data_IF_793219960004
#
_entry.id   IF_793219960004
#
_cell.length_a   1.000
_cell.length_b   1.000
_cell.length_c   1.000
_cell.angle_alpha   90.00
_cell.angle_beta   90.00
_cell.angle_gamma   90.00
#
_symmetry.space_group_name_H-M   'P 1'
#
loop_
_entity.id
_entity.type
_entity.pdbx_description
1 polymer ?
#
# COMPACT_ATOMS: atom_id res chain seq x y z
N UNK A 1 6.68 -15.39 -29.47
CA UNK A 1 6.25 -14.38 -29.17
C UNK A 1 5.89 -14.21 -27.41
N UNK A 2 7.36 -14.07 -27.01
CA UNK A 2 7.24 -13.98 -25.28
C UNK A 2 6.76 -12.77 -24.75
N UNK A 3 5.42 -12.90 -24.74
CA UNK A 3 4.75 -11.29 -23.77
C UNK A 3 5.53 -12.10 -22.29
N UNK A 4 6.47 -10.68 -21.69
CA UNK A 4 6.76 -11.40 -20.37
C UNK A 4 5.60 -11.31 -19.37
N UNK A 5 5.79 -12.49 -18.50
CA UNK A 5 4.53 -12.79 -17.55
C UNK A 5 4.76 -11.39 -16.50
N UNK A 6 4.09 -11.07 -16.75
CA UNK A 6 3.78 -9.43 -15.82
C UNK A 6 5.45 -9.12 -15.02
N UNK A 7 5.85 -7.93 -15.07
CA UNK A 7 6.93 -7.65 -15.03
C UNK A 7 6.42 -7.60 -13.06
N UNK A 8 5.24 -7.57 -12.27
CA UNK A 8 4.71 -7.63 -11.14
C UNK A 8 5.58 -9.40 -10.91
N UNK A 9 5.21 -10.20 -11.82
CA UNK A 9 5.54 -11.30 -11.29
C UNK A 9 7.12 -11.22 -10.64
N UNK A 10 7.64 -11.11 -12.11
CA UNK A 10 9.44 -11.39 -11.70
C UNK A 10 10.03 -9.76 -10.48
N UNK A 11 8.99 -8.94 -10.35
CA UNK A 11 9.33 -8.60 -9.27
C UNK A 11 8.82 -9.37 -8.09
N UNK A 12 7.77 -9.96 -7.76
CA UNK A 12 7.43 -10.57 -6.90
C UNK A 12 8.68 -11.73 -6.57
N UNK A 13 9.29 -12.32 -7.71
CA UNK A 13 10.45 -13.28 -7.39
C UNK A 13 11.41 -12.66 -6.57
N UNK A 14 12.09 -11.40 -7.64
CA UNK A 14 12.50 -10.61 -6.31
C UNK A 14 12.72 -10.40 -5.00
N UNK A 15 11.48 -10.03 -4.71
CA UNK A 15 10.84 -9.69 -3.33
C UNK A 15 10.92 -11.11 -2.24
N UNK A 16 10.44 -12.05 -2.58
CA UNK A 16 10.83 -13.79 -2.67
C UNK A 16 12.39 -13.85 -2.30
N UNK A 17 12.88 -13.50 -2.48
CA UNK A 17 14.12 -13.56 -2.48
C UNK A 17 14.99 -12.54 -1.46
N UNK A 18 14.05 -11.35 -1.28
CA UNK A 18 14.56 -10.62 0.18
C UNK A 18 13.78 -11.00 0.93
N UNK A 19 12.78 -11.90 1.54
CA UNK A 19 11.64 -12.05 2.20
C UNK A 19 10.87 -10.73 2.31
N UNK A 20 10.22 -9.79 1.43
CA UNK A 20 9.47 -8.86 1.63
C UNK A 20 8.55 -8.26 0.21
N UNK A 21 7.92 -10.08 -0.15
CA UNK A 21 6.65 -9.86 -1.08
C UNK A 21 5.47 -9.70 -0.17
N UNK A 22 5.26 -9.80 0.99
CA UNK A 22 3.90 -9.66 1.64
C UNK A 22 3.79 -7.63 1.28
N UNK A 23 4.78 -6.80 1.28
CA UNK A 23 4.54 -5.69 0.59
C UNK A 23 3.98 -5.46 -0.65
N UNK A 24 4.30 -6.23 -1.47
CA UNK A 24 3.50 -6.28 -3.30
C UNK A 24 2.03 -7.21 -2.88
N UNK A 25 2.38 -7.91 -1.74
CA UNK A 25 0.57 -8.82 -1.76
C UNK A 25 -0.13 -7.74 -1.44
N UNK A 26 0.24 -7.04 -0.23
CA UNK A 26 -0.63 -5.98 0.15
C UNK A 26 -1.49 -4.70 -1.06
N UNK A 27 -0.34 -4.90 -1.79
CA UNK A 27 -0.47 -3.46 -2.82
C UNK A 27 -1.84 -4.06 -3.70
N UNK A 28 -1.46 -5.00 -4.12
CA UNK A 28 -2.23 -6.17 -5.18
C UNK A 28 -3.76 -6.02 -4.21
N UNK A 29 -3.42 -6.49 -3.39
CA UNK A 29 -5.14 -7.02 -2.21
C UNK A 29 -5.76 -5.63 -1.56
N UNK A 30 -4.80 -5.02 -1.72
CA UNK A 30 -5.68 -3.43 -1.75
C UNK A 30 -5.91 -2.18 -2.81
N UNK A 31 -5.54 -3.19 -3.66
CA UNK A 31 -6.55 -2.04 -4.93
C UNK A 31 -7.65 -3.58 -5.59
N UNK A 32 -7.51 -4.99 -5.41
CA UNK A 32 -8.87 -5.67 -5.49
C UNK A 32 -10.09 -4.82 -4.28
N UNK A 33 -9.43 -4.58 -3.16
CA UNK A 33 -10.65 -4.85 -2.33
C UNK A 33 -11.27 -2.64 -2.88
N UNK A 34 -10.53 -2.03 -3.50
CA UNK A 34 -10.78 -0.48 -3.83
C UNK A 34 -12.37 -0.73 -5.17
N UNK A 35 -11.49 -1.80 -5.80
CA UNK A 35 -12.59 -2.40 -7.47
C UNK A 35 -13.35 -3.22 -7.10
N UNK A 36 -13.48 -3.11 -5.80
CA UNK A 36 -14.83 -4.40 -5.13
C UNK A 36 -16.34 -3.83 -5.55
N UNK A 37 -17.38 -4.09 -6.00
CA UNK A 37 -18.47 -3.48 -6.01
C UNK A 37 -19.56 -3.85 -4.84
N UNK A 38 -19.34 -5.25 -4.64
CA UNK A 38 -20.06 -5.42 -3.02
C UNK A 38 -19.40 -5.14 -1.78
N UNK A 39 -20.50 -4.48 -1.39
CA UNK A 39 -20.38 -4.13 0.20
C UNK A 39 -19.88 -5.02 0.95
N UNK A 40 -20.23 -6.14 1.24
CA UNK A 40 -20.59 -7.12 2.42
C UNK A 40 -19.16 -8.06 1.52
N UNK A 41 -18.70 -8.17 0.75
CA UNK A 41 -17.30 -8.61 0.40
C UNK A 41 -16.39 -7.95 0.74
N UNK A 42 -16.66 -6.54 0.47
CA UNK A 42 -15.61 -5.39 0.76
C UNK A 42 -14.96 -5.41 2.24
N UNK A 43 -16.08 -5.10 2.85
CA UNK A 43 -16.16 -5.33 4.31
C UNK A 43 -15.33 -6.90 4.68
N UNK A 44 -15.47 -7.79 4.56
CA UNK A 44 -14.81 -8.96 4.82
C UNK A 44 -13.36 -9.10 4.41
N UNK A 45 -13.15 -8.70 3.52
CA UNK A 45 -11.77 -8.19 2.65
C UNK A 45 -11.26 -7.41 3.55
N UNK A 46 -11.62 -6.21 4.27
CA UNK A 46 -10.94 -5.23 4.67
C UNK A 46 -10.87 -5.78 6.05
N UNK A 47 -11.29 -6.81 6.87
CA UNK A 47 -11.22 -7.01 8.16
C UNK A 47 -9.85 -8.49 7.41
N UNK A 48 -10.17 -9.15 6.43
CA UNK A 48 -8.75 -9.76 6.33
C UNK A 48 -7.60 -9.45 6.49
N UNK A 49 -7.18 -7.81 5.01
CA UNK A 49 -6.14 -7.33 5.16
C UNK A 49 -6.10 -6.79 6.24
N UNK A 50 -6.58 -6.56 7.65
CA UNK A 50 -6.26 -5.87 8.34
C UNK A 50 -5.32 -6.85 9.44
N UNK A 51 -6.47 -7.64 9.56
CA UNK A 51 -5.82 -8.82 10.29
C UNK A 51 -4.58 -9.53 9.87
N UNK A 52 -4.37 -9.87 8.76
CA UNK A 52 -3.25 -10.42 8.03
C UNK A 52 -1.94 -9.70 7.65
N UNK A 53 -2.13 -8.07 7.84
CA UNK A 53 -0.98 -7.02 7.36
C UNK A 53 -0.82 -6.13 8.37
N UNK A 54 -2.33 -5.72 8.84
CA UNK A 54 -1.78 -4.49 9.64
C UNK A 54 -1.66 -4.46 11.02
N UNK A 55 -2.37 -5.91 11.71
CA UNK A 55 -2.32 -5.61 13.21
C UNK A 55 -0.81 -6.19 13.63
N UNK A 56 -0.83 -5.71 14.74
CA UNK A 56 0.14 -6.38 15.61
C UNK A 56 0.54 -7.13 15.72
N UNK A 57 1.69 -8.22 14.96
CA UNK A 57 1.99 -10.09 15.25
C UNK A 57 1.13 -10.54 14.03
N UNK A 58 0.71 -9.51 13.11
CA UNK A 58 -0.26 -10.53 11.55
C UNK A 58 0.93 -11.26 10.99
N UNK A 59 0.49 -11.73 10.58
CA UNK A 59 0.83 -13.53 9.82
C UNK A 59 2.18 -12.88 8.24
N UNK A 60 1.86 -11.67 8.07
CA UNK A 60 2.51 -11.03 7.00
C UNK A 60 2.31 -9.22 7.39
N UNK A 61 2.67 -9.44 8.53
CA UNK A 61 2.92 -7.98 9.28
C UNK A 61 3.92 -7.02 8.38
N UNK A 62 3.32 -5.95 7.70
CA UNK A 62 4.12 -4.87 7.16
C UNK A 62 4.98 -3.90 8.54
N UNK A 63 5.72 -3.89 7.24
CA UNK A 63 6.65 -2.74 8.83
C UNK A 63 6.15 -1.04 8.30
N UNK A 64 4.98 -1.10 9.15
CA UNK A 64 4.51 0.47 8.92
C UNK A 64 4.80 1.23 9.89
N UNK A 65 4.81 2.42 10.41
CA UNK A 65 5.12 3.44 11.32
C UNK A 65 3.77 3.49 12.40
N UNK A 66 4.27 3.83 13.51
CA UNK A 66 3.25 3.90 14.06
C UNK A 66 2.04 4.28 14.14
N UNK A 67 2.32 5.72 13.73
CA UNK A 67 1.22 6.60 12.79
C UNK A 67 0.20 6.15 11.95
N UNK A 68 0.87 5.88 10.85
CA UNK A 68 0.39 4.82 9.68
C UNK A 68 -0.52 3.90 9.95
N UNK A 69 -0.11 2.93 10.88
CA UNK A 69 -0.54 1.61 11.42
C UNK A 69 -1.77 2.29 12.55
N UNK A 70 -2.09 3.71 13.11
CA UNK A 70 -3.09 3.70 13.66
C UNK A 70 -3.87 4.19 13.33
N UNK A 71 -3.69 5.45 12.23
CA UNK A 71 -4.80 5.55 11.66
C UNK A 71 -5.08 4.84 10.63
N UNK A 72 -4.56 3.72 10.44
CA UNK A 72 -5.47 2.56 9.16
C UNK A 72 -6.49 1.96 10.35
N UNK A 73 -5.60 1.84 11.73
CA UNK A 73 -6.55 0.65 12.76
C UNK A 73 -7.38 1.56 12.76
N UNK A 74 -7.99 3.11 12.88
CA UNK A 74 -8.86 3.76 13.11
C UNK A 74 -9.85 4.07 11.99
N UNK A 75 -10.03 4.14 10.81
CA UNK A 75 -10.21 3.93 10.00
C UNK A 75 -11.06 2.29 9.77
N UNK A 76 -10.25 1.35 10.18
CA UNK A 76 -11.51 -0.04 10.67
C UNK A 76 -12.60 0.11 11.16
N UNK A 77 -13.12 1.39 12.13
CA UNK A 77 -14.63 1.33 12.61
C UNK A 77 -15.35 1.27 11.84
N UNK A 78 -15.39 2.18 10.54
CA UNK A 78 -15.87 2.29 9.41
C UNK A 78 -15.41 1.97 8.45
N UNK A 79 -15.36 0.96 7.69
CA UNK A 79 -14.34 0.52 6.51
C UNK A 79 -14.92 1.00 5.19
N UNK A 80 -14.09 2.09 4.72
CA UNK A 80 -14.55 2.86 3.39
C UNK A 80 -13.37 2.40 2.30
N UNK A 81 -13.46 3.01 0.87
CA UNK A 81 -12.97 2.91 -0.19
C UNK A 81 -10.80 3.45 0.45
N UNK A 82 -10.93 4.18 1.13
CA UNK A 82 -9.38 4.49 1.46
C UNK A 82 -8.80 4.70 2.88
N UNK A 83 -9.44 3.16 3.55
CA UNK A 83 -9.58 2.56 4.86
C UNK A 83 -7.68 2.50 4.84
N UNK A 84 -7.27 1.82 3.50
CA UNK A 84 -5.73 1.66 3.79
C UNK A 84 -4.92 2.31 2.84
N UNK A 85 -5.14 3.79 2.73
CA UNK A 85 -4.56 4.35 1.71
C UNK A 85 -3.13 4.78 2.50
N UNK A 86 -3.50 5.41 3.57
CA UNK A 86 -2.07 5.62 4.27
C UNK A 86 -1.03 4.50 4.35
N UNK A 87 -1.78 3.44 4.46
CA UNK A 87 -1.02 2.77 4.87
C UNK A 87 -0.42 1.73 3.38
N UNK A 88 -1.10 1.75 2.40
CA UNK A 88 -0.79 1.88 0.84
C UNK A 88 0.59 2.54 0.35
N UNK A 89 0.33 3.94 0.81
CA UNK A 89 1.21 4.96 0.49
C UNK A 89 2.70 4.65 1.15
N UNK A 90 2.41 4.57 2.13
CA UNK A 90 3.83 3.95 2.64
C UNK A 90 4.46 2.78 2.88
N UNK A 91 3.55 1.62 2.27
CA UNK A 91 4.62 0.61 1.58
C UNK A 91 4.99 1.13 0.41
N UNK A 92 4.41 1.66 -0.86
CA UNK A 92 4.45 2.13 -2.00
C UNK A 92 5.81 3.19 -2.00
N UNK A 93 5.97 3.50 -1.27
CA UNK A 93 6.78 4.50 -1.19
C UNK A 93 8.34 3.86 -0.43
N UNK A 94 8.00 2.78 0.46
CA UNK A 94 8.67 1.91 0.21
C UNK A 94 9.72 0.95 -0.60
N UNK A 95 8.72 0.70 -1.81
CA UNK A 95 8.92 -0.62 -2.76
C UNK A 95 9.70 0.60 -3.41
N UNK A 96 9.22 1.75 -3.89
CA UNK A 96 9.81 2.53 -5.10
C UNK A 96 11.43 2.89 -4.88
N UNK A 97 11.23 3.37 -3.45
CA UNK A 97 12.66 4.19 -3.16
C UNK A 97 13.43 2.80 -2.73
N UNK A 98 13.44 2.33 -2.68
CA UNK A 98 14.59 0.55 -2.17
C UNK A 98 14.47 -0.19 -3.11
N UNK A 99 13.34 -1.45 -2.85
CA UNK A 99 13.10 -2.63 -3.26
C UNK A 99 13.13 -2.40 -4.77
N UNK A 100 12.13 -1.00 -5.83
CA UNK A 100 12.56 -1.51 -7.08
C UNK A 100 13.30 -1.09 -7.47
N UNK A 101 14.54 -0.48 -6.73
CA UNK A 101 16.04 0.51 -7.13
C UNK A 101 16.99 -0.87 -7.45
N UNK A 102 17.28 -1.48 -6.47
CA UNK A 102 17.82 -2.94 -6.40
C UNK A 102 17.14 -3.89 -7.14
N UNK A 103 15.47 -4.20 -7.18
CA UNK A 103 14.98 -4.81 -8.87
C UNK A 103 15.82 -4.68 -10.11
N UNK A 104 16.03 -3.53 -10.66
CA UNK A 104 16.45 -3.10 -11.22
C UNK A 104 17.95 -3.38 -11.86
N UNK A 105 18.83 -3.40 -10.29
CA UNK A 105 19.92 -3.76 -10.50
C UNK A 105 20.28 -5.19 -10.82
N UNK A 106 19.42 -6.10 -10.28
CA UNK A 106 19.68 -7.25 -10.15
C UNK A 106 19.37 -8.33 -11.42
N UNK A 107 20.49 -8.95 -11.64
CA UNK A 107 21.08 -9.59 -12.49
C UNK A 107 20.22 -10.51 -13.57
N UNK A 108 19.47 -11.12 -13.43
CA UNK A 108 18.04 -11.77 -13.88
C UNK A 108 16.95 -10.98 -14.61
N UNK A 109 16.80 -9.70 -13.82
CA UNK A 109 16.26 -8.90 -14.57
C UNK A 109 16.76 -8.10 -15.83
N UNK A 110 17.91 -7.55 -15.94
CA UNK A 110 19.32 -7.21 -16.59
C UNK A 110 19.09 -7.87 -18.17
N UNK A 111 19.73 -8.80 -17.53
CA UNK A 111 19.62 -10.68 -18.88
C UNK A 111 18.56 -10.25 -19.53
N UNK A 112 17.41 -10.38 -18.96
CA UNK A 112 16.31 -10.43 -19.20
C UNK A 112 15.65 -9.05 -20.12
N UNK A 113 15.74 -8.17 -20.03
CA UNK A 113 15.94 -6.67 -20.23
C UNK A 113 16.61 -6.62 -21.70
N UNK A 114 17.74 -7.25 -21.46
CA UNK A 114 18.83 -7.02 -22.89
C UNK A 114 18.38 -8.09 -23.98
N UNK A 115 17.74 -9.46 -23.36
CA UNK A 115 17.21 -10.16 -24.33
C UNK A 115 15.90 -9.74 -25.54
N UNK A 116 15.15 -9.11 -24.50
CA UNK A 116 13.89 -8.18 -25.14
C UNK A 116 13.58 -7.46 -25.76
N UNK A 117 15.34 -6.48 -26.15
CA UNK A 117 15.06 -5.00 -26.84
C UNK A 117 14.64 -4.00 -26.07
N UNK A 118 13.75 -4.37 -24.75
CA UNK A 118 13.32 -2.93 -23.94
C UNK A 118 14.86 -2.48 -23.60
N UNK A 119 14.43 -0.83 -23.56
CA UNK A 119 15.28 0.25 -23.21
C UNK A 119 15.68 -0.35 -21.20
N UNK A 120 17.08 -0.63 -20.96
CA UNK A 120 17.26 -0.85 -19.32
C UNK A 120 17.09 0.41 -18.91
N UNK A 121 16.29 0.57 -18.05
CA UNK A 121 15.91 1.74 -17.32
C UNK A 121 16.97 1.62 -16.19
N UNK A 122 17.54 2.43 -16.57
CA UNK A 122 18.80 2.59 -15.27
C UNK A 122 18.55 4.03 -14.42
N UNK A 123 19.04 3.74 -13.21
CA UNK A 123 18.37 4.68 -12.10
C UNK A 123 19.19 5.91 -12.70
N UNK A 124 18.58 6.45 -13.11
CA UNK A 124 18.62 8.16 -13.08
C UNK A 124 18.17 9.12 -11.91
N UNK A 125 19.32 9.11 -10.57
CA UNK A 125 19.42 10.09 -9.71
C UNK A 125 18.31 10.87 -10.19
N UNK A 126 17.11 10.91 -9.43
CA UNK A 126 16.03 12.53 -9.37
C UNK A 126 15.29 12.22 -10.05
N UNK A 127 13.95 11.75 -10.00
CA UNK A 127 12.66 12.01 -10.28
C UNK A 127 11.61 10.97 -9.94
N UNK A 128 10.47 11.18 -8.61
CA UNK A 128 9.42 10.11 -8.71
C UNK A 128 9.17 9.46 -9.72
N UNK A 129 9.31 8.55 -9.30
CA UNK A 129 8.83 7.32 -10.15
C UNK A 129 7.49 6.93 -10.25
N UNK A 130 6.55 7.89 -10.19
CA UNK A 130 5.14 7.50 -10.44
C UNK A 130 5.21 5.84 -11.08
N UNK A 131 4.80 4.53 -10.74
CA UNK A 131 4.33 3.60 -10.88
C UNK A 131 3.15 3.88 -11.80
N UNK A 132 3.43 3.72 -13.20
CA UNK A 132 1.90 4.51 -13.67
C UNK A 132 0.92 2.91 -13.91
N UNK A 133 0.60 2.46 -12.96
CA UNK A 133 -0.66 1.41 -13.35
C UNK A 133 -1.94 2.57 -14.13
N UNK A 134 -2.05 1.78 -15.12
CA UNK A 134 -3.01 2.50 -16.28
C UNK A 134 -3.97 2.77 -15.79
N UNK A 135 -4.22 4.33 -15.91
CA UNK A 135 -5.47 5.33 -15.40
C UNK A 135 -6.65 4.76 -16.27
N UNK A 136 -7.88 4.55 -15.88
CA UNK A 136 -9.28 4.56 -16.14
C UNK A 136 -9.48 5.84 -16.51
N UNK A 137 -9.40 6.81 -17.83
CA UNK A 137 -9.49 7.88 -18.15
C UNK A 137 -10.78 8.36 -17.32
N UNK A 138 -10.44 9.76 -16.89
CA UNK A 138 -10.85 11.22 -16.44
C UNK A 138 -12.67 11.12 -16.25
N UNK A 139 -13.03 11.47 -15.20
CA UNK A 139 -13.78 12.39 -14.50
C UNK A 139 -13.70 13.33 -13.94
N UNK A 140 -13.64 15.06 -14.27
CA UNK A 140 -14.07 15.80 -14.14
C UNK A 140 -13.44 16.35 -12.66
N UNK A 141 -12.96 17.49 -12.45
CA UNK A 141 -12.88 18.37 -11.13
C UNK A 141 -14.46 18.36 -10.21
N UNK A 142 -14.22 17.69 -9.00
CA UNK A 142 -15.57 18.08 -7.74
C UNK A 142 -15.02 18.89 -7.03
N UNK A 143 -14.90 19.94 -6.70
CA UNK A 143 -14.66 21.01 -5.68
C UNK A 143 -15.19 20.41 -4.13
N UNK A 144 -14.47 19.92 -3.50
CA UNK A 144 -14.35 18.99 -2.28
C UNK A 144 -15.74 19.51 -1.21
N UNK A 145 -16.46 18.72 -0.75
CA UNK A 145 -17.84 19.10 -0.38
C UNK A 145 -17.63 19.06 0.94
N UNK A 146 -18.42 19.22 1.80
CA UNK A 146 -18.65 19.75 3.39
C UNK A 146 -18.28 18.94 4.02
N UNK A 147 -18.53 17.38 3.67
CA UNK A 147 -18.45 15.73 4.62
C UNK A 147 -17.48 15.46 3.90
N UNK A 148 -15.89 15.82 3.59
CA UNK A 148 -14.98 15.56 3.99
C UNK A 148 -14.24 16.07 5.35
N UNK A 149 -14.81 17.05 5.50
CA UNK A 149 -14.19 18.17 6.60
C UNK A 149 -14.70 17.28 8.16
N UNK A 150 -16.20 16.51 8.12
CA UNK A 150 -16.49 16.14 9.32
C UNK A 150 -15.80 15.01 9.77
N UNK A 151 -15.52 14.00 8.36
CA UNK A 151 -14.38 13.21 8.84
C UNK A 151 -13.26 13.08 9.39
N UNK A 152 -12.61 14.44 9.23
CA UNK A 152 -11.14 14.64 9.61
C UNK A 152 -11.44 15.06 11.15
N UNK A 153 -12.55 15.80 11.45
CA UNK A 153 -12.74 16.16 12.82
C UNK A 153 -13.00 15.09 13.71
N UNK A 154 -13.82 14.32 13.65
CA UNK A 154 -14.16 12.49 14.01
C UNK A 154 -12.89 12.19 13.81
N UNK A 155 -12.03 11.63 13.53
CA UNK A 155 -10.66 10.97 13.39
C UNK A 155 -9.97 11.74 14.28
N UNK A 156 -9.96 13.02 14.75
CA UNK A 156 -9.03 13.71 15.76
C UNK A 156 -9.57 13.77 17.10
N UNK A 157 -11.33 13.61 17.45
CA UNK A 157 -11.69 13.59 18.27
C UNK A 157 -11.67 12.12 18.95
N UNK A 158 -11.27 11.25 18.37
CA UNK A 158 -11.04 9.56 18.58
C UNK A 158 -9.83 9.78 19.06
N UNK A 159 -8.69 10.02 17.97
CA UNK A 159 -7.30 10.39 17.87
C UNK A 159 -6.78 11.05 19.85
N UNK A 160 -8.42 12.09 20.26
CA UNK A 160 -7.44 12.96 21.29
C UNK A 160 -8.04 11.61 22.94
N UNK A 161 -9.14 10.85 22.39
CA UNK A 161 -9.54 10.03 23.34
C UNK A 161 -9.21 8.60 23.38
N UNK A 162 -7.99 8.00 22.82
CA UNK A 162 -7.10 7.40 22.55
C UNK A 162 -5.86 7.86 23.57
N UNK A 163 -5.25 9.17 23.01
CA UNK A 163 -4.41 9.84 24.03
C UNK A 163 -4.48 10.12 25.50
N UNK A 164 -5.53 10.08 25.43
CA UNK A 164 -5.70 9.97 26.64
C UNK A 164 -6.10 9.07 28.13
N UNK A 165 -6.31 8.00 27.00
CA UNK A 165 -6.50 6.43 27.76
C UNK A 165 -5.28 5.86 28.09
N UNK A 166 -3.93 6.52 27.10
CA UNK A 166 -2.81 5.88 27.01
C UNK A 166 -1.66 6.92 28.61
N UNK A 167 -2.59 7.96 28.69
CA UNK A 167 -1.86 8.39 30.24
C UNK A 167 -2.72 7.94 31.47
N UNK A 168 -3.40 7.48 31.28
CA UNK A 168 -4.18 6.61 32.24
C UNK A 168 -4.02 5.39 33.06
N UNK A 169 -2.79 4.33 32.47
CA UNK A 169 -2.22 4.01 32.71
C UNK A 169 -1.56 3.97 33.78
N UNK A 170 -1.58 3.60 35.23
CA UNK A 170 -0.34 3.69 36.41
C UNK A 170 0.55 2.63 35.77
N UNK A 171 2.44 3.35 36.17
CA UNK A 171 3.24 2.66 35.96
C UNK A 171 3.08 1.54 37.06
N UNK A 172 3.32 0.46 36.88
CA UNK A 172 3.75 -0.30 38.31
C UNK A 172 4.99 -1.02 38.01
#
# INVERSE_FOLDING_TARGET
MFVFPDGTALFRAFLQREHAEENLDFILKVDKYKNMDNLARRQRMAWDLYRDYIAVGAKHELNLDSMSRKVTTLAMITPHLSTFDTARGRIMNLLSNDAYIRFLEWEIYRELATQCKTPVLTPTHHSSLQLHLPARSSTKNTILSPEDDEHIEHVQVVQHELDLQEHEQPRQ
#
